data_IF_748574474844
#
_entry.id   IF_748574474844
#
_cell.length_a   1.000
_cell.length_b   1.000
_cell.length_c   1.000
_cell.angle_alpha   90.00
_cell.angle_beta   90.00
_cell.angle_gamma   90.00
#
_symmetry.space_group_name_H-M   'P 1'
#
loop_
_entity.id
_entity.type
_entity.pdbx_description
1 polymer ?
#
# COMPACT_ATOMS: atom_id res chain seq x y z
N UNK A 1 21.27 19.76 -27.93
CA UNK A 1 20.61 20.14 -28.06
C UNK A 1 19.26 20.90 -26.91
N UNK A 2 18.93 22.03 -26.75
CA UNK A 2 17.48 21.56 -25.65
C UNK A 2 16.46 20.62 -26.09
N UNK A 3 16.04 20.72 -27.31
CA UNK A 3 15.36 19.77 -27.65
C UNK A 3 15.29 18.14 -27.59
N UNK A 4 16.72 17.83 -27.96
CA UNK A 4 17.37 16.46 -27.95
C UNK A 4 17.33 16.30 -26.35
N UNK A 5 17.61 17.04 -25.32
CA UNK A 5 17.38 16.42 -24.11
C UNK A 5 16.00 16.28 -23.14
N UNK A 6 15.23 17.21 -24.21
CA UNK A 6 13.62 16.89 -23.70
C UNK A 6 13.46 15.64 -24.22
N UNK A 7 13.55 15.01 -25.74
CA UNK A 7 13.81 13.94 -26.41
C UNK A 7 14.26 12.31 -25.20
N UNK A 8 15.16 12.46 -25.34
CA UNK A 8 15.95 11.47 -24.24
C UNK A 8 15.20 11.15 -23.05
N UNK A 9 14.91 12.89 -22.07
CA UNK A 9 14.15 12.43 -20.59
C UNK A 9 12.31 12.07 -20.98
N UNK A 10 11.81 12.22 -22.27
CA UNK A 10 10.82 11.72 -22.39
C UNK A 10 10.71 10.06 -22.65
N UNK A 11 11.30 10.10 -23.10
CA UNK A 11 11.59 8.47 -23.95
C UNK A 11 12.18 7.87 -22.65
N UNK A 12 12.80 7.88 -21.65
CA UNK A 12 13.25 7.24 -20.65
C UNK A 12 11.39 7.44 -19.91
N UNK A 13 11.16 8.68 -19.75
CA UNK A 13 10.03 8.56 -18.89
C UNK A 13 8.36 7.34 -19.36
N UNK A 14 8.62 7.25 -20.84
CA UNK A 14 8.12 6.39 -21.56
C UNK A 14 8.21 4.92 -21.10
N UNK A 15 9.63 4.56 -21.00
CA UNK A 15 10.34 3.06 -20.07
C UNK A 15 9.89 3.80 -18.63
N UNK A 16 9.37 4.22 -18.19
CA UNK A 16 8.43 3.43 -16.75
C UNK A 16 9.35 4.37 -15.40
N UNK A 17 10.85 5.33 -16.61
CA UNK A 17 12.15 6.13 -15.55
C UNK A 17 11.11 7.34 -15.06
N UNK A 18 10.66 7.48 -13.92
CA UNK A 18 9.91 8.87 -13.39
C UNK A 18 10.75 9.64 -12.35
N UNK A 19 12.29 9.32 -12.50
CA UNK A 19 13.15 9.59 -11.49
C UNK A 19 14.00 10.47 -12.68
N UNK A 20 13.89 11.00 -13.70
CA UNK A 20 15.04 12.00 -14.74
C UNK A 20 14.19 13.01 -15.09
N UNK A 21 15.00 14.28 -14.88
CA UNK A 21 13.88 15.53 -15.37
C UNK A 21 14.75 16.27 -16.04
N UNK A 22 14.28 17.45 -17.23
CA UNK A 22 15.28 17.87 -17.93
C UNK A 22 15.67 19.16 -17.81
N UNK A 23 16.96 19.27 -17.23
CA UNK A 23 17.99 20.20 -16.46
C UNK A 23 18.82 21.47 -17.43
N UNK A 24 18.71 21.29 -18.45
CA UNK A 24 19.22 21.74 -19.71
C UNK A 24 18.72 23.46 -19.82
N UNK A 25 19.36 24.47 -19.58
CA UNK A 25 18.41 26.13 -20.06
C UNK A 25 18.10 26.08 -21.34
N UNK A 26 16.60 26.51 -21.26
CA UNK A 26 15.88 26.79 -22.20
C UNK A 26 15.33 28.40 -21.69
N UNK A 27 15.21 28.63 -23.21
CA UNK A 27 13.93 30.14 -23.24
C UNK A 27 13.11 30.16 -23.99
N UNK A 28 11.76 30.79 -24.13
CA UNK A 28 10.65 31.16 -24.84
C UNK A 28 9.71 29.85 -25.04
N UNK A 29 8.97 29.54 -25.58
CA UNK A 29 8.34 28.39 -25.78
C UNK A 29 9.38 26.85 -25.27
N UNK A 30 10.36 26.76 -25.52
CA UNK A 30 11.10 25.47 -24.85
C UNK A 30 11.31 25.19 -23.71
N UNK A 31 11.80 26.69 -23.35
CA UNK A 31 11.29 26.72 -21.50
C UNK A 31 9.81 26.11 -21.14
N UNK A 32 8.42 26.49 -21.39
CA UNK A 32 7.80 26.26 -21.06
C UNK A 32 7.53 24.93 -21.21
N UNK A 33 7.66 24.03 -22.21
CA UNK A 33 7.44 22.75 -22.84
C UNK A 33 8.17 22.14 -21.67
N UNK A 34 9.46 22.50 -21.39
CA UNK A 34 10.68 21.65 -20.55
C UNK A 34 9.83 22.28 -19.16
N UNK A 35 9.46 23.20 -18.64
CA UNK A 35 8.43 23.31 -17.28
C UNK A 35 7.39 22.41 -17.37
N UNK A 36 6.75 22.45 -18.33
CA UNK A 36 4.95 21.32 -18.37
C UNK A 36 5.54 19.80 -18.70
N UNK A 37 6.70 19.25 -19.22
CA UNK A 37 6.88 17.99 -19.39
C UNK A 37 7.75 17.15 -17.67
N UNK A 38 8.69 18.20 -17.16
CA UNK A 38 8.75 18.13 -16.00
C UNK A 38 7.83 18.08 -14.44
N UNK A 39 6.59 18.62 -15.01
CA UNK A 39 5.88 18.82 -14.18
C UNK A 39 4.80 17.84 -14.54
N UNK A 40 4.46 17.02 -15.86
CA UNK A 40 3.98 15.63 -16.01
C UNK A 40 4.67 14.49 -15.23
N UNK A 41 5.54 14.62 -15.23
CA UNK A 41 6.94 13.51 -15.07
C UNK A 41 6.96 13.94 -13.30
N UNK A 42 6.48 14.81 -12.31
CA UNK A 42 6.11 14.68 -10.87
C UNK A 42 4.72 14.36 -10.88
N UNK A 43 3.83 14.71 -11.99
CA UNK A 43 2.61 13.93 -11.49
C UNK A 43 2.23 12.53 -11.42
N UNK A 44 2.91 12.13 -12.70
CA UNK A 44 3.08 10.54 -12.95
C UNK A 44 3.64 10.02 -11.70
N UNK A 45 4.90 10.93 -11.40
CA UNK A 45 5.17 10.11 -9.98
C UNK A 45 4.87 9.64 -8.34
N UNK A 46 4.04 11.00 -8.67
CA UNK A 46 3.06 10.84 -7.08
C UNK A 46 1.79 10.34 -7.56
N UNK A 47 1.26 9.93 -9.03
CA UNK A 47 0.39 9.58 -9.10
C UNK A 47 0.58 7.55 -9.09
N UNK A 48 1.35 7.20 -9.58
CA UNK A 48 2.17 5.95 -9.39
C UNK A 48 2.70 5.87 -7.89
N UNK A 49 2.45 6.37 -7.31
CA UNK A 49 2.93 5.89 -5.40
C UNK A 49 1.66 5.36 -5.27
N UNK A 50 0.77 6.51 -5.24
CA UNK A 50 -0.88 6.54 -4.83
C UNK A 50 -1.24 5.54 -5.58
N UNK A 51 -1.52 4.83 -7.11
CA UNK A 51 -1.92 3.93 -7.38
C UNK A 51 -1.52 2.60 -7.05
N UNK A 52 0.09 2.81 -6.30
CA UNK A 52 0.17 1.58 -5.70
C UNK A 52 0.18 1.52 -4.38
N UNK A 53 -0.43 2.71 -3.58
CA UNK A 53 -0.97 2.26 -2.13
C UNK A 53 -2.06 2.56 -2.04
N UNK A 54 -3.26 2.53 -3.52
CA UNK A 54 -4.43 1.82 -3.46
C UNK A 54 -4.78 0.47 -3.96
N UNK A 55 -3.76 0.13 -4.43
CA UNK A 55 -4.05 -1.32 -5.55
C UNK A 55 -3.51 -2.15 -4.09
N UNK A 56 -2.47 -2.05 -3.35
CA UNK A 56 -2.17 -2.97 -2.28
C UNK A 56 -3.34 -3.15 -1.55
N UNK A 57 -4.28 -1.69 -1.06
CA UNK A 57 -5.28 -1.71 0.07
C UNK A 57 -6.46 -2.75 -0.63
N UNK A 58 -6.95 -2.40 -1.96
CA UNK A 58 -7.96 -3.16 -2.71
C UNK A 58 -7.40 -4.19 -2.78
N UNK A 59 -6.11 -4.50 -2.87
CA UNK A 59 -5.74 -6.22 -3.32
C UNK A 59 -6.02 -7.12 -1.67
N UNK A 60 -5.80 -6.20 -0.54
CA UNK A 60 -5.94 -7.05 0.76
C UNK A 60 -7.55 -6.63 1.57
N UNK A 61 -8.48 -5.86 0.80
CA UNK A 61 -9.53 -5.98 1.21
C UNK A 61 -10.62 -7.08 0.38
N UNK A 62 -9.78 -7.15 -1.05
CA UNK A 62 -10.59 -8.21 -1.35
C UNK A 62 -10.24 -9.81 -1.13
N UNK A 63 -8.79 -9.80 -1.01
CA UNK A 63 -8.27 -11.19 -0.08
C UNK A 63 -9.40 -11.88 1.33
N UNK A 64 -9.04 -10.08 2.25
CA UNK A 64 -9.73 -10.15 3.29
C UNK A 64 -11.17 -10.65 3.57
N UNK A 65 -12.42 -10.50 2.11
CA UNK A 65 -13.40 -10.58 2.26
C UNK A 65 -13.45 -12.00 1.47
N UNK A 66 -12.99 -12.44 0.71
CA UNK A 66 -13.08 -13.71 0.71
C UNK A 66 -12.50 -14.78 1.57
N UNK A 67 -11.47 -14.49 2.39
CA UNK A 67 -11.23 -15.41 3.31
C UNK A 67 -12.28 -15.32 4.50
N UNK A 68 -12.86 -14.45 4.76
CA UNK A 68 -14.32 -14.25 5.99
C UNK A 68 -15.36 -14.26 5.20
N UNK A 69 -15.61 -14.84 4.00
CA UNK A 69 -16.62 -15.22 3.55
C UNK A 69 -17.40 -16.82 3.69
N UNK A 70 -18.64 -17.06 4.35
CA UNK A 70 -18.76 -18.61 4.76
C UNK A 70 -17.97 -18.64 5.79
N UNK A 71 -16.93 -18.01 6.55
CA UNK A 71 -16.55 -18.43 8.05
C UNK A 71 -17.51 -17.93 8.95
N UNK A 72 -18.38 -19.16 9.75
CA UNK A 72 -18.64 -18.29 10.94
C UNK A 72 -18.08 -18.82 12.57
N UNK A 73 -16.95 -19.39 12.30
CA UNK A 73 -16.25 -20.04 13.90
C UNK A 73 -15.63 -18.29 13.88
N UNK A 74 -15.62 -17.45 14.65
CA UNK A 74 -14.71 -16.49 15.43
C UNK A 74 -13.52 -17.13 15.61
N UNK A 75 -13.07 -17.92 15.78
CA UNK A 75 -11.69 -18.66 16.22
C UNK A 75 -10.74 -18.41 15.03
N UNK A 76 -11.30 -18.92 13.53
CA UNK A 76 -10.84 -19.25 12.69
C UNK A 76 -10.82 -17.46 12.03
N UNK A 77 -11.72 -17.02 11.79
CA UNK A 77 -11.64 -15.94 11.64
C UNK A 77 -10.86 -14.71 12.44
N UNK A 78 -10.61 -14.75 13.47
CA UNK A 78 -9.51 -14.18 14.38
C UNK A 78 -8.18 -14.38 14.34
N UNK A 79 -7.81 -15.75 13.45
CA UNK A 79 -6.56 -16.34 13.31
C UNK A 79 -6.30 -15.91 12.29
N UNK A 80 -6.89 -16.05 10.98
CA UNK A 80 -7.02 -15.42 9.64
C UNK A 80 -6.60 -13.78 9.93
N UNK A 81 -7.42 -12.91 10.76
CA UNK A 81 -6.88 -11.69 10.46
C UNK A 81 -5.32 -11.29 11.08
N UNK A 82 -5.50 -11.77 12.57
CA UNK A 82 -3.78 -11.96 12.56
C UNK A 82 -3.07 -12.40 12.07
N UNK A 83 -2.84 -13.32 11.34
CA UNK A 83 -1.81 -13.94 10.14
C UNK A 83 -1.77 -13.05 9.14
N UNK A 84 -2.75 -11.93 8.85
CA UNK A 84 -2.44 -10.99 7.60
C UNK A 84 -2.12 -9.64 8.08
N UNK A 85 -2.93 -8.97 9.32
CA UNK A 85 -2.48 -7.78 9.88
C UNK A 85 -1.09 -7.46 10.30
N UNK A 86 -0.57 -8.20 10.89
CA UNK A 86 0.64 -8.73 11.77
C UNK A 86 1.42 -8.20 11.22
N UNK A 87 1.90 -9.11 9.50
CA UNK A 87 3.01 -9.04 9.02
C UNK A 87 2.21 -7.35 8.03
N UNK A 88 1.17 -6.86 7.88
CA UNK A 88 0.82 -5.60 7.25
C UNK A 88 1.65 -4.97 7.59
N UNK A 89 1.38 -4.48 9.30
CA UNK A 89 1.94 -3.56 9.62
C UNK A 89 3.55 -3.67 10.60
N UNK A 90 3.80 -4.69 10.06
CA UNK A 90 5.24 -5.25 10.33
C UNK A 90 5.26 -5.44 11.79
N UNK A 91 4.45 -5.85 12.63
CA UNK A 91 4.36 -5.94 14.16
C UNK A 91 4.83 -7.12 14.49
N UNK A 92 5.67 -7.02 15.21
CA UNK A 92 6.44 -8.67 16.06
C UNK A 92 5.77 -9.33 16.65
N UNK A 93 4.54 -8.62 17.01
CA UNK A 93 3.89 -9.68 18.26
C UNK A 93 2.32 -8.73 17.86
N UNK A 94 1.31 -9.85 18.12
CA UNK A 94 -0.11 -8.98 18.04
C UNK A 94 -0.79 -10.18 19.19
N UNK A 95 -2.09 -9.67 19.53
CA UNK A 95 -3.18 -10.05 20.24
C UNK A 95 -4.09 -9.76 19.95
N UNK A 96 -5.19 -11.05 19.42
CA UNK A 96 -6.82 -10.43 19.51
C UNK A 96 -7.64 -11.01 20.19
N UNK A 97 -8.00 -9.92 20.90
CA UNK A 97 -9.62 -10.43 22.33
C UNK A 97 -10.75 -10.49 21.59
N UNK A 98 -11.82 -11.15 21.97
CA UNK A 98 -13.28 -11.21 21.50
C UNK A 98 -13.72 -10.99 23.42
N UNK A 99 -15.18 -10.16 23.51
CA UNK A 99 -15.52 -10.12 24.53
C UNK A 99 -16.56 -11.29 24.30
N UNK A 100 -16.47 -12.13 25.76
CA UNK A 100 -17.66 -12.90 25.92
C UNK A 100 -18.19 -12.70 27.08
N UNK A 101 -19.39 -12.86 27.18
CA UNK A 101 -20.60 -12.75 28.57
C UNK A 101 -21.15 -13.70 29.09
N UNK A 102 -21.04 -13.96 30.23
CA UNK A 102 -21.53 -15.50 31.09
C UNK A 102 -21.73 -14.50 32.12
N UNK A 103 -23.47 -15.43 32.19
CA UNK A 103 -24.12 -14.75 33.67
C UNK A 103 -23.77 -13.75 34.72
N UNK A 104 -23.99 -12.32 34.07
CA UNK A 104 -23.64 -10.47 34.35
C UNK A 104 -22.19 -10.35 34.11
N UNK A 105 -21.30 -11.39 33.94
CA UNK A 105 -20.16 -10.89 34.02
C UNK A 105 -19.01 -11.13 32.52
N UNK A 106 -18.63 -9.93 32.21
CA UNK A 106 -18.23 -9.77 30.64
C UNK A 106 -16.70 -9.40 30.73
N UNK A 107 -15.75 -10.32 30.14
CA UNK A 107 -14.63 -10.89 30.37
C UNK A 107 -13.92 -10.75 28.91
N UNK A 108 -12.35 -10.59 28.38
CA UNK A 108 -12.27 -10.26 27.00
C UNK A 108 -11.45 -11.88 27.25
N UNK A 109 -11.91 -13.26 26.30
CA UNK A 109 -11.03 -13.81 25.82
C UNK A 109 -9.74 -14.14 24.93
N UNK A 110 -8.87 -14.58 24.68
CA UNK A 110 -7.92 -14.29 23.73
C UNK A 110 -8.31 -15.58 22.52
N UNK A 111 -8.60 -14.91 21.13
CA UNK A 111 -9.13 -15.47 20.15
C UNK A 111 -7.77 -15.81 19.18
N UNK A 112 -7.12 -14.80 19.26
CA UNK A 112 -5.76 -15.20 18.49
C UNK A 112 -4.73 -14.38 18.77
N UNK A 113 -3.49 -14.59 18.38
CA UNK A 113 -1.82 -14.30 18.78
C UNK A 113 -1.27 -14.33 17.62
N UNK A 114 -0.44 -13.91 17.16
CA UNK A 114 0.78 -13.61 16.26
C UNK A 114 1.91 -13.34 16.81
N UNK A 115 3.27 -14.44 16.50
CA UNK A 115 4.38 -14.02 16.90
C UNK A 115 4.97 -14.76 18.56
N UNK A 116 3.35 -14.79 19.03
CA UNK A 116 3.86 -15.59 20.54
C UNK A 116 3.34 -17.12 20.07
N UNK A 117 4.92 -18.32 20.41
CA UNK A 117 3.86 -19.34 20.79
C UNK A 117 3.29 -19.87 21.99
N UNK A 118 2.09 -20.45 21.54
CA UNK A 118 0.82 -20.30 21.85
C UNK A 118 1.55 -21.79 23.08
N UNK A 119 1.58 -21.43 24.40
CA UNK A 119 1.94 -22.48 25.66
C UNK A 119 0.18 -22.93 25.49
N UNK A 120 0.51 -24.07 25.27
CA UNK A 120 -0.44 -25.16 25.45
C UNK A 120 -0.74 -25.73 26.84
#
# INVERSE_FOLDING_TARGET
TQVRAIAEVSTAVTKGDLTRSISVQASGEVAALKDNINEMIRNLKDQTLKNAEQDWLKTNLARFSRMLQGERDLATVSRLIMSELAPLVNAQYGVFYVTNREEDESYLELAASYGAESRA
#
